data_IF_193806736051
#
_entry.id   IF_193806736051
#
_cell.length_a   1.000
_cell.length_b   1.000
_cell.length_c   1.000
_cell.angle_alpha   90.00
_cell.angle_beta   90.00
_cell.angle_gamma   90.00
#
_symmetry.space_group_name_H-M   'P 1'
#
loop_
_entity.id
_entity.type
_entity.pdbx_description
1 polymer ?
#
# COMPACT_ATOMS: atom_id res chain seq x y z
N UNK A 1 12.74 -27.45 68.66
CA UNK A 1 13.67 -27.56 68.07
C UNK A 1 13.00 -28.63 66.18
N UNK A 2 13.02 -28.31 65.58
CA UNK A 2 13.91 -27.12 64.87
C UNK A 2 12.25 -26.74 63.48
N UNK A 3 12.49 -25.35 62.86
CA UNK A 3 11.81 -24.53 61.69
C UNK A 3 12.39 -24.71 60.97
N UNK A 4 11.78 -23.57 59.88
CA UNK A 4 11.46 -23.70 58.50
C UNK A 4 10.20 -24.35 57.18
N UNK A 5 10.21 -23.72 56.31
CA UNK A 5 9.88 -22.37 55.61
C UNK A 5 8.85 -22.06 55.07
N UNK A 6 8.58 -20.90 54.47
CA UNK A 6 7.50 -20.59 54.14
C UNK A 6 7.45 -20.97 52.30
N UNK A 7 6.77 -21.95 51.83
CA UNK A 7 6.66 -21.97 50.46
C UNK A 7 5.17 -21.89 50.19
N UNK A 8 4.68 -20.68 50.23
CA UNK A 8 3.53 -20.00 49.92
C UNK A 8 3.77 -18.70 48.56
N UNK A 9 4.06 -19.66 47.49
CA UNK A 9 4.41 -18.92 46.47
C UNK A 9 4.48 -19.64 45.18
N UNK A 10 3.07 -20.44 44.22
CA UNK A 10 2.89 -20.61 43.07
C UNK A 10 1.56 -19.50 42.62
N UNK A 11 2.36 -18.73 42.38
CA UNK A 11 1.67 -17.39 41.89
C UNK A 11 2.26 -17.39 40.24
N UNK A 12 1.17 -17.50 39.12
CA UNK A 12 1.52 -16.96 38.36
C UNK A 12 2.73 -17.23 37.32
N UNK A 13 2.10 -18.57 36.12
CA UNK A 13 2.77 -18.66 34.85
C UNK A 13 1.91 -18.99 33.87
N UNK A 14 0.60 -19.74 33.66
CA UNK A 14 0.53 -19.62 32.75
C UNK A 14 0.59 -18.61 31.36
N UNK A 15 1.75 -18.54 30.87
CA UNK A 15 1.80 -17.73 29.78
C UNK A 15 1.08 -17.82 29.14
N UNK A 16 -0.10 -16.65 28.67
CA UNK A 16 -0.54 -16.63 27.69
C UNK A 16 0.47 -16.41 26.56
N UNK A 17 0.06 -18.10 25.69
CA UNK A 17 1.03 -18.08 24.03
C UNK A 17 -0.39 -17.98 23.39
N UNK A 18 -0.80 -16.51 23.35
CA UNK A 18 -1.36 -15.75 22.74
C UNK A 18 -0.46 -15.79 21.39
N UNK A 19 -0.06 -16.74 20.45
CA UNK A 19 0.47 -16.57 19.27
C UNK A 19 -0.22 -15.50 18.45
N UNK A 20 -0.06 -14.76 18.50
CA UNK A 20 -0.45 -13.28 17.76
C UNK A 20 0.37 -13.56 16.49
N UNK A 21 -0.07 -14.19 15.62
CA UNK A 21 -0.23 -13.87 14.20
C UNK A 21 0.24 -12.80 14.17
N UNK A 22 0.93 -12.07 14.18
CA UNK A 22 1.72 -11.08 13.88
C UNK A 22 1.34 -10.61 12.42
N UNK A 23 0.14 -10.90 11.52
CA UNK A 23 0.11 -10.25 10.09
C UNK A 23 1.13 -9.02 10.00
N UNK A 24 1.57 -9.11 9.52
CA UNK A 24 2.55 -7.90 9.12
C UNK A 24 2.15 -6.75 8.74
N UNK A 25 2.33 -5.53 8.79
CA UNK A 25 1.50 -4.01 8.23
C UNK A 25 1.73 -4.39 6.84
N UNK A 26 2.99 -5.48 5.78
CA UNK A 26 2.92 -5.56 4.45
C UNK A 26 2.10 -6.79 4.37
N UNK A 27 2.06 -7.84 4.89
CA UNK A 27 1.36 -8.88 4.52
C UNK A 27 -0.42 -8.58 4.27
N UNK A 28 -0.73 -7.14 4.68
CA UNK A 28 -2.07 -6.95 4.26
C UNK A 28 -2.18 -6.53 3.12
N UNK A 29 -1.23 -5.60 2.98
CA UNK A 29 -0.57 -5.12 1.45
C UNK A 29 -0.75 -6.84 -0.30
N UNK A 30 -0.73 -7.41 0.36
CA UNK A 30 -0.49 -8.43 -0.66
C UNK A 30 -1.83 -8.90 -1.28
N UNK A 31 -1.87 -8.87 -2.13
CA UNK A 31 -3.15 -9.03 -2.99
C UNK A 31 -2.96 -8.14 -4.77
N UNK A 32 -4.20 -7.88 -4.94
CA UNK A 32 -4.42 -7.26 -6.58
C UNK A 32 -5.53 -6.09 -5.80
N UNK A 33 -4.92 -4.73 -6.64
CA UNK A 33 -5.11 -3.70 -6.43
C UNK A 33 -5.66 -2.95 -7.57
N UNK A 34 -7.03 -2.12 -7.82
CA UNK A 34 -7.58 -2.07 -8.81
C UNK A 34 -7.83 -0.36 -8.67
N UNK A 35 -7.79 0.42 -9.29
CA UNK A 35 -8.50 2.08 -9.23
C UNK A 35 -9.60 1.74 -9.31
N UNK A 36 -10.16 2.11 -8.25
CA UNK A 36 -12.25 2.00 -7.70
C UNK A 36 -12.58 3.75 -8.34
N UNK A 37 -11.72 4.47 -7.98
CA UNK A 37 -12.26 5.75 -7.82
C UNK A 37 -10.90 6.71 -8.40
N UNK A 38 -11.27 7.46 -9.72
CA UNK A 38 -10.10 9.23 -9.93
C UNK A 38 -11.15 10.45 -9.30
N UNK A 39 -10.11 10.74 -9.10
CA UNK A 39 -10.48 12.28 -8.78
C UNK A 39 -9.91 13.40 -9.60
N UNK A 40 -10.23 14.38 -10.19
CA UNK A 40 -9.63 15.66 -10.74
C UNK A 40 -10.07 16.61 -10.37
N UNK A 41 -8.46 17.33 -10.32
CA UNK A 41 -8.95 19.29 -9.80
C UNK A 41 -8.07 19.55 -10.66
N UNK A 42 -8.65 19.34 -11.86
CA UNK A 42 -8.00 20.24 -13.25
C UNK A 42 -8.56 21.91 -13.43
N UNK A 43 -7.29 22.52 -14.03
CA UNK A 43 -8.02 23.80 -14.54
C UNK A 43 -8.88 23.61 -16.30
N UNK A 44 -9.79 23.80 -15.46
CA UNK A 44 -11.34 23.58 -16.57
C UNK A 44 -10.80 24.56 -17.85
N UNK A 45 -10.26 25.91 -17.64
CA UNK A 45 -10.01 26.88 -19.04
C UNK A 45 -9.15 26.14 -19.34
N UNK A 46 -8.35 24.61 -19.31
CA UNK A 46 -7.07 24.34 -20.27
C UNK A 46 -7.66 22.93 -20.78
N UNK A 47 -8.68 22.62 -20.04
CA UNK A 47 -9.41 20.66 -20.54
C UNK A 47 -10.83 21.11 -20.92
N UNK A 48 -10.91 20.50 -21.99
CA UNK A 48 -12.71 19.58 -22.10
C UNK A 48 -12.86 18.58 -21.14
N UNK A 49 -14.22 18.80 -20.44
CA UNK A 49 -14.70 17.10 -20.27
C UNK A 49 -14.44 16.30 -20.63
N UNK A 50 -14.42 16.18 -22.38
CA UNK A 50 -13.93 15.09 -22.97
C UNK A 50 -12.31 14.72 -22.45
N UNK A 51 -11.58 15.52 -22.30
CA UNK A 51 -9.69 14.96 -22.13
C UNK A 51 -9.93 14.95 -20.76
N UNK A 52 -10.75 15.48 -19.57
CA UNK A 52 -11.00 14.87 -18.57
C UNK A 52 -11.11 13.53 -18.09
N UNK A 53 -12.50 12.98 -18.68
CA UNK A 53 -13.10 11.94 -18.91
C UNK A 53 -11.79 10.63 -19.55
N UNK A 54 -11.35 10.91 -20.58
CA UNK A 54 -10.30 10.09 -21.13
C UNK A 54 -9.05 10.36 -19.89
N UNK A 55 -8.76 10.99 -19.75
CA UNK A 55 -7.60 11.14 -18.44
C UNK A 55 -8.32 9.84 -17.35
N UNK A 56 -9.34 9.94 -16.99
CA UNK A 56 -9.44 9.60 -15.46
C UNK A 56 -10.44 7.83 -16.14
N UNK A 57 -10.56 7.42 -17.73
CA UNK A 57 -10.23 6.11 -18.08
C UNK A 57 -9.19 5.32 -18.18
N UNK A 58 -7.96 6.11 -18.65
CA UNK A 58 -6.50 5.71 -18.62
C UNK A 58 -6.22 5.53 -17.43
N UNK A 59 -6.33 6.42 -16.24
CA UNK A 59 -6.47 5.81 -14.77
C UNK A 59 -6.45 4.57 -14.65
N UNK A 60 -7.69 4.34 -14.72
CA UNK A 60 -8.34 3.29 -14.10
C UNK A 60 -7.68 1.43 -15.17
N UNK A 61 -7.12 1.59 -16.33
CA UNK A 61 -6.86 0.82 -16.99
C UNK A 61 -5.12 0.34 -16.11
N UNK A 62 -4.71 0.71 -15.03
CA UNK A 62 -3.77 0.29 -14.41
C UNK A 62 -3.88 0.04 -13.06
N UNK A 63 -3.30 -0.98 -12.98
CA UNK A 63 -3.23 -1.88 -12.12
C UNK A 63 -2.48 -2.73 -11.09
N UNK A 64 -1.91 -3.38 -10.17
CA UNK A 64 -0.90 -3.89 -9.96
C UNK A 64 -1.29 -4.53 -8.71
N UNK A 65 -0.29 -6.07 -8.65
CA UNK A 65 -0.53 -7.12 -7.68
C UNK A 65 1.19 -7.23 -7.10
N UNK A 66 0.44 -7.15 -5.55
CA UNK A 66 1.68 -7.19 -4.55
C UNK A 66 2.05 -8.94 -4.41
N UNK A 67 2.71 -9.55 -4.98
CA UNK A 67 2.66 -10.82 -4.87
C UNK A 67 3.35 -11.72 -3.98
N UNK A 68 4.37 -10.75 -2.89
CA UNK A 68 4.94 -11.13 -1.83
C UNK A 68 5.24 -9.71 -0.91
N UNK A 69 6.38 -9.82 0.00
CA UNK A 69 6.79 -8.69 0.89
C UNK A 69 8.03 -7.78 0.33
N UNK A 70 8.29 -8.25 -0.89
CA UNK A 70 9.26 -7.43 -2.04
C UNK A 70 9.12 -7.56 -3.36
N UNK A 71 8.01 -8.37 -4.54
CA UNK A 71 7.44 -8.43 -5.39
C UNK A 71 6.29 -7.06 -5.83
N UNK A 72 6.09 -7.08 -7.02
CA UNK A 72 4.88 -6.58 -7.18
C UNK A 72 5.65 -6.25 -8.92
N UNK A 73 3.86 -6.78 -9.27
CA UNK A 73 3.42 -6.74 -10.70
C UNK A 73 2.98 -5.24 -10.90
N UNK A 74 3.39 -4.43 -12.21
CA UNK A 74 2.06 -2.98 -12.65
C UNK A 74 1.47 -3.64 -13.92
N UNK A 75 0.68 -3.47 -13.97
CA UNK A 75 -0.29 -4.11 -15.23
C UNK A 75 -1.01 -2.73 -15.48
N UNK A 76 -0.77 -2.62 -16.74
CA UNK A 76 -1.27 -1.85 -17.56
C UNK A 76 -2.01 -2.50 -19.23
N UNK A 77 -3.04 -1.66 -19.72
CA UNK A 77 -3.23 -1.94 -21.15
C UNK A 77 -2.46 -2.93 -21.92
N UNK A 78 -1.33 -2.82 -22.06
CA UNK A 78 -0.44 -3.19 -23.16
C UNK A 78 1.00 -3.72 -22.53
N UNK A 79 1.44 -3.43 -21.53
CA UNK A 79 2.61 -3.53 -20.33
C UNK A 79 2.02 -4.56 -19.35
N UNK A 80 3.19 -5.08 -18.96
CA UNK A 80 3.28 -5.51 -17.86
C UNK A 80 5.03 -6.05 -17.17
N UNK A 81 5.12 -4.96 -16.23
CA UNK A 81 6.19 -4.95 -15.71
C UNK A 81 6.53 -5.31 -14.12
N UNK A 82 7.49 -6.34 -13.55
CA UNK A 82 7.73 -6.47 -12.63
C UNK A 82 8.66 -5.58 -11.86
N UNK A 83 8.48 -5.27 -10.70
CA UNK A 83 8.73 -4.15 -9.79
C UNK A 83 9.42 -4.27 -8.79
N UNK A 84 10.45 -4.11 -7.61
CA UNK A 84 10.57 -4.42 -6.41
C UNK A 84 9.36 -3.06 -5.72
N UNK A 85 9.09 -3.60 -4.37
CA UNK A 85 8.12 -2.73 -3.51
C UNK A 85 8.71 -2.36 -1.93
N UNK A 86 7.91 -1.44 -1.46
CA UNK A 86 8.49 -1.45 0.54
C UNK A 86 7.25 -0.33 0.86
N UNK A 87 7.34 -0.90 2.28
CA UNK A 87 6.28 -0.52 2.69
C UNK A 87 7.18 0.44 3.88
N UNK A 88 6.74 2.04 3.95
CA UNK A 88 7.30 3.32 5.28
C UNK A 88 5.80 3.13 6.08
N UNK A 89 6.46 1.77 7.50
CA UNK A 89 5.17 2.09 8.58
C UNK A 89 4.79 3.55 9.00
N UNK A 90 5.88 3.95 9.33
CA UNK A 90 5.41 5.66 9.81
C UNK A 90 4.84 6.57 9.06
N UNK A 91 5.15 6.79 7.46
CA UNK A 91 4.89 7.76 6.49
C UNK A 91 3.52 6.82 6.04
N UNK A 92 3.40 5.66 6.21
CA UNK A 92 2.25 4.66 5.53
C UNK A 92 2.42 4.63 3.96
N UNK A 93 3.66 4.91 3.77
CA UNK A 93 4.06 5.33 2.15
C UNK A 93 4.41 3.76 1.68
N UNK A 94 3.49 3.90 0.33
CA UNK A 94 4.05 2.76 -0.52
C UNK A 94 5.30 3.12 -1.29
N UNK A 95 5.74 2.82 -2.24
CA UNK A 95 6.71 2.69 -2.71
C UNK A 95 7.25 1.40 -3.78
N UNK A 96 7.50 2.16 -4.90
CA UNK A 96 8.12 0.80 -5.88
C UNK A 96 9.83 1.25 -6.59
N UNK A 97 10.14 0.14 -7.24
CA UNK A 97 11.21 0.45 -8.08
C UNK A 97 11.17 -0.54 -9.15
N UNK A 98 11.66 0.06 -10.29
CA UNK A 98 11.86 -0.82 -11.48
C UNK A 98 13.25 -1.37 -11.38
N UNK A 99 13.54 -2.79 -11.84
CA UNK A 99 14.80 -3.34 -11.75
C UNK A 99 16.14 -2.48 -12.94
N UNK A 100 17.05 -1.97 -12.84
CA UNK A 100 17.54 -1.37 -13.67
C UNK A 100 17.85 0.28 -13.57
N UNK A 101 16.60 0.87 -12.95
CA UNK A 101 16.60 2.24 -12.87
C UNK A 101 17.49 3.25 -11.47
N UNK A 102 18.08 2.31 -10.99
CA UNK A 102 18.78 2.84 -9.73
C UNK A 102 18.00 2.99 -8.72
N UNK A 103 18.79 2.90 -7.27
CA UNK A 103 17.60 2.72 -6.30
C UNK A 103 16.74 4.31 -5.29
N UNK A 104 16.51 4.96 -6.85
CA UNK A 104 15.29 5.88 -6.73
C UNK A 104 13.86 5.36 -6.75
N UNK A 105 13.25 5.34 -5.11
CA UNK A 105 11.70 5.00 -5.49
C UNK A 105 10.97 5.52 -6.27
N UNK A 106 9.83 5.33 -6.45
CA UNK A 106 8.92 5.86 -7.14
C UNK A 106 7.91 5.81 -6.04
N UNK A 107 7.05 6.70 -5.47
CA UNK A 107 5.80 6.80 -4.70
C UNK A 107 4.76 5.93 -5.35
N UNK A 108 3.94 4.84 -5.06
CA UNK A 108 2.73 4.36 -5.58
C UNK A 108 1.30 5.23 -4.60
N UNK A 109 2.03 5.47 -3.73
CA UNK A 109 0.42 6.49 -2.64
C UNK A 109 0.38 6.06 -1.43
N UNK A 110 -0.04 6.63 -0.53
CA UNK A 110 -0.43 6.33 0.97
C UNK A 110 -1.31 5.33 1.43
N UNK A 111 -1.22 4.05 2.11
CA UNK A 111 -1.88 3.40 2.27
C UNK A 111 -2.70 3.99 3.53
N UNK A 112 -4.17 4.49 3.50
CA UNK A 112 -5.13 4.07 4.91
C UNK A 112 -6.50 3.81 4.47
N UNK A 113 -6.75 3.49 5.37
CA UNK A 113 -8.26 2.79 5.50
C UNK A 113 -8.68 1.72 4.31
N UNK A 114 -7.71 0.75 4.47
CA UNK A 114 -7.61 -0.26 3.41
C UNK A 114 -7.71 0.02 2.06
N UNK A 115 -7.43 1.54 1.65
CA UNK A 115 -6.67 1.67 0.33
C UNK A 115 -5.70 2.53 0.36
N UNK A 116 -4.76 2.16 -1.27
CA UNK A 116 -4.31 3.08 -0.99
C UNK A 116 -4.32 4.33 -2.25
N UNK A 117 -4.01 5.75 -1.57
CA UNK A 117 -4.24 6.94 -2.19
C UNK A 117 -2.81 7.34 -2.99
N UNK A 118 -3.61 7.16 -4.29
CA UNK A 118 -2.20 8.18 -5.18
C UNK A 118 -2.53 9.28 -5.35
N UNK A 119 -1.62 10.71 -4.54
CA UNK A 119 -1.50 11.91 -4.99
C UNK A 119 -0.66 12.02 -6.28
N UNK A 120 -1.14 12.78 -7.46
CA UNK A 120 -0.17 13.42 -8.93
C UNK A 120 -0.33 15.15 -9.02
N UNK A 121 0.77 15.59 -8.84
CA UNK A 121 0.63 17.27 -9.19
C UNK A 121 1.20 17.38 -11.10
N UNK A 122 0.01 17.67 -11.34
CA UNK A 122 0.89 17.94 -12.84
C UNK A 122 0.64 19.70 -13.35
N UNK A 123 1.47 19.83 -14.44
CA UNK A 123 1.07 21.62 -14.76
C UNK A 123 -0.61 21.72 -15.01
N UNK A 124 -1.34 20.47 -15.44
CA UNK A 124 -3.15 21.06 -15.82
C UNK A 124 -4.13 20.92 -14.11
N UNK A 125 -3.13 20.47 -13.05
CA UNK A 125 -3.89 20.09 -11.73
C UNK A 125 -3.16 18.89 -11.12
N UNK A 126 -4.41 18.55 -10.01
CA UNK A 126 -4.27 17.34 -9.19
C UNK A 126 -5.09 15.95 -9.79
N UNK A 127 -4.41 15.18 -10.15
CA UNK A 127 -4.96 13.55 -10.05
C UNK A 127 -4.94 12.71 -8.45
N UNK A 128 -5.88 12.14 -8.25
CA UNK A 128 -5.93 11.47 -6.93
C UNK A 128 -6.58 10.50 -7.49
N UNK A 129 -5.79 8.92 -7.08
CA UNK A 129 -6.37 7.88 -7.18
C UNK A 129 -6.32 7.07 -6.25
N UNK A 130 -7.38 5.72 -6.41
CA UNK A 130 -7.91 5.63 -4.81
C UNK A 130 -8.33 4.16 -5.39
N UNK A 131 -6.92 3.14 -5.38
CA UNK A 131 -6.63 2.16 -5.38
C UNK A 131 -7.73 1.36 -4.35
N UNK A 132 -8.72 0.19 -4.15
CA UNK A 132 -9.23 -1.06 -3.51
C UNK A 132 -8.38 -2.54 -3.71
N UNK A 133 -8.71 -3.18 -2.99
CA UNK A 133 -8.25 -4.36 -3.10
C UNK A 133 -9.23 -5.47 -3.52
N UNK A 134 -9.28 -6.16 -4.71
CA UNK A 134 -10.40 -6.83 -5.13
C UNK A 134 -10.38 -8.32 -4.31
#
# INVERSE_FOLDING_TARGET
MRRFFNISLFIFTASWIMVSCISSAESKLIGTWKAQKVETDFNENKLTPDMISQVVEMQKQTYFRMVNDSVMTIISKNNTHEAKWSFDKETQTVSYYFNGMGNIPSILGKFTEGKIVSESKTPMGKITIYYEKE
#
